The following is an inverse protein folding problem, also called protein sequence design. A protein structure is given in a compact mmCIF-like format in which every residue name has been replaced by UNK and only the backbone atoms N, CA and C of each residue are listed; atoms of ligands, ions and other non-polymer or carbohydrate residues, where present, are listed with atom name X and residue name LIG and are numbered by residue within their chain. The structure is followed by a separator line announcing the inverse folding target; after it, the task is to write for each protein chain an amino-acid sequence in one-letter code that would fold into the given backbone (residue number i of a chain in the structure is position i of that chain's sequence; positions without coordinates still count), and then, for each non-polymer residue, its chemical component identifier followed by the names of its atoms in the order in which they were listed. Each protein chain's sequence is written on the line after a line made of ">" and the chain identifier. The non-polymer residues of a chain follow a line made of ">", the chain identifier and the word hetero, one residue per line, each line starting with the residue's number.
data_IF_398390763625
#
_entry.id   IF_398390763625
#
_cell.length_a   1.000
_cell.length_b   1.000
_cell.length_c   1.000
_cell.angle_alpha   90.00
_cell.angle_beta   90.00
_cell.angle_gamma   90.00
#
_symmetry.space_group_name_H-M   'P 1'
#
loop_
_entity.id
_entity.type
_entity.pdbx_description
1 polymer ?
#
# COMPACT_ATOMS: atom_id res chain seq x y z
N UNK A 1 -0.61 36.21 -35.09
CA UNK A 1 -1.00 35.94 -34.17
C UNK A 1 -1.02 34.24 -34.14
N UNK A 2 -0.12 33.42 -33.05
CA UNK A 2 0.09 32.20 -32.76
C UNK A 2 0.46 31.71 -32.12
N UNK A 3 -0.43 31.22 -30.29
CA UNK A 3 0.69 30.77 -29.66
C UNK A 3 0.59 29.43 -28.98
N UNK A 4 1.74 28.98 -29.43
CA UNK A 4 1.57 27.65 -28.78
C UNK A 4 1.51 26.91 -28.05
N UNK A 5 1.10 26.45 -27.05
CA UNK A 5 0.45 26.07 -25.42
C UNK A 5 1.43 24.67 -25.21
N UNK A 6 3.01 24.83 -24.58
CA UNK A 6 3.83 23.90 -24.11
C UNK A 6 3.41 23.07 -23.26
N UNK A 7 2.66 21.93 -23.31
CA UNK A 7 2.31 20.76 -22.18
C UNK A 7 3.31 20.51 -21.53
N UNK A 8 3.38 21.05 -20.30
CA UNK A 8 4.17 20.59 -19.16
C UNK A 8 4.02 19.17 -18.59
N UNK A 9 4.75 18.75 -18.49
CA UNK A 9 4.41 17.19 -17.86
C UNK A 9 5.00 17.40 -16.30
N UNK A 10 3.77 16.97 -15.89
CA UNK A 10 3.81 16.96 -13.93
C UNK A 10 4.64 15.62 -13.89
N UNK A 11 5.82 16.07 -13.39
CA UNK A 11 6.53 15.11 -12.70
C UNK A 11 5.84 14.33 -11.33
N UNK A 12 5.84 13.49 -11.77
CA UNK A 12 5.26 12.51 -10.31
C UNK A 12 6.58 12.35 -9.19
N UNK A 13 6.23 12.56 -8.28
CA UNK A 13 7.36 12.35 -7.28
C UNK A 13 7.91 10.97 -6.87
N UNK A 14 9.42 10.80 -7.31
CA UNK A 14 9.89 9.54 -7.59
C UNK A 14 10.90 9.17 -7.05
N UNK A 15 11.35 8.37 -6.06
CA UNK A 15 12.11 7.77 -5.68
C UNK A 15 12.87 8.55 -4.44
N UNK A 16 13.42 10.22 -5.13
CA UNK A 16 13.92 11.20 -3.79
C UNK A 16 13.67 10.98 -2.57
N UNK A 17 11.96 11.22 -2.18
CA UNK A 17 11.25 11.24 -1.25
C UNK A 17 11.77 10.42 -0.39
N UNK A 18 11.89 9.58 -0.32
CA UNK A 18 12.22 8.05 0.10
C UNK A 18 13.37 7.89 0.69
N UNK A 19 14.82 8.31 1.08
CA UNK A 19 16.20 8.88 1.27
C UNK A 19 15.85 10.04 2.12
N UNK A 20 14.97 10.54 2.32
CA UNK A 20 15.05 11.55 3.71
C UNK A 20 14.62 10.77 4.48
N UNK A 21 13.34 10.16 4.59
CA UNK A 21 12.61 9.26 5.55
C UNK A 21 13.35 8.44 6.40
N UNK A 22 14.49 7.64 5.76
CA UNK A 22 15.39 7.00 6.51
C UNK A 22 16.50 7.36 7.70
N UNK A 23 16.27 8.55 7.71
CA UNK A 23 17.83 9.43 8.41
C UNK A 23 17.26 10.82 9.10
N UNK A 24 16.00 10.66 9.86
CA UNK A 24 15.68 11.49 10.43
C UNK A 24 15.28 10.99 11.91
N UNK A 25 15.74 12.27 12.90
CA UNK A 25 14.66 11.53 14.43
C UNK A 25 13.33 11.81 14.59
N UNK A 26 12.24 10.66 14.09
CA UNK A 26 11.43 11.39 14.07
C UNK A 26 10.24 11.50 15.46
N UNK A 27 10.82 11.38 16.66
CA UNK A 27 10.32 11.51 17.88
C UNK A 27 10.10 12.67 18.41
N UNK A 28 10.21 14.28 18.04
CA UNK A 28 10.19 15.52 18.24
C UNK A 28 8.57 15.94 18.42
N UNK A 29 7.83 16.40 19.01
CA UNK A 29 6.63 16.94 19.02
C UNK A 29 6.59 18.05 18.39
N UNK A 30 5.88 18.11 16.96
CA UNK A 30 5.45 19.22 16.15
C UNK A 30 4.78 20.53 16.57
N UNK A 31 5.74 21.90 16.14
CA UNK A 31 5.22 22.85 16.54
C UNK A 31 3.77 23.62 16.00
N UNK A 32 3.04 23.86 16.70
CA UNK A 32 1.40 24.20 16.87
C UNK A 32 1.76 25.35 15.77
N UNK A 33 1.30 25.43 14.44
CA UNK A 33 1.17 26.77 13.70
C UNK A 33 -0.58 26.82 12.77
N UNK A 34 -1.49 28.00 13.41
CA UNK A 34 -2.50 27.92 12.59
C UNK A 34 -2.32 28.28 10.90
N UNK A 35 -3.49 27.01 10.37
CA UNK A 35 -3.66 27.12 9.18
C UNK A 35 -4.37 28.21 8.38
N UNK A 36 -4.14 29.09 7.58
CA UNK A 36 -4.25 30.11 6.83
C UNK A 36 -5.25 29.45 5.26
N UNK A 37 -6.41 29.70 5.09
CA UNK A 37 -7.20 28.24 4.06
C UNK A 37 -6.41 28.84 2.41
N UNK A 38 -5.73 27.76 2.22
CA UNK A 38 -5.90 27.48 0.80
C UNK A 38 -7.05 26.68 -0.02
N UNK A 39 -7.37 27.73 -0.98
CA UNK A 39 -8.53 26.46 -1.90
C UNK A 39 -8.05 25.79 -2.95
N UNK A 40 -8.91 24.76 -2.40
CA UNK A 40 -8.67 23.51 -3.52
C UNK A 40 -8.70 23.35 -4.97
N UNK A 41 -8.11 23.13 -6.11
CA UNK A 41 -8.34 22.62 -7.10
C UNK A 41 -9.44 21.30 -7.63
N UNK A 42 -10.26 21.60 -7.60
CA UNK A 42 -11.52 20.39 -8.23
C UNK A 42 -10.78 19.88 -9.28
N UNK A 43 -10.72 18.50 -8.96
CA UNK A 43 -10.00 17.57 -10.08
C UNK A 43 -11.50 16.88 -10.45
N UNK A 44 -12.09 17.80 -11.92
CA UNK A 44 -13.02 16.68 -12.36
C UNK A 44 -12.81 15.38 -12.76
N UNK A 45 -13.08 14.16 -12.31
CA UNK A 45 -13.23 13.03 -13.57
C UNK A 45 -13.94 13.33 -14.37
N UNK A 46 -13.83 13.00 -15.49
CA UNK A 46 -14.35 13.06 -16.57
C UNK A 46 -15.09 11.30 -17.01
N UNK A 47 -16.39 11.25 -16.56
CA UNK A 47 -17.16 9.82 -16.32
C UNK A 47 -17.03 9.00 -17.74
N UNK A 48 -16.74 9.54 -19.06
CA UNK A 48 -17.24 9.03 -20.58
C UNK A 48 -16.09 8.58 -20.50
N UNK A 49 -14.79 7.48 -20.20
CA UNK A 49 -14.00 6.62 -20.54
C UNK A 49 -14.39 5.00 -20.40
N UNK A 50 -15.21 4.91 -20.16
CA UNK A 50 -15.84 3.45 -19.15
C UNK A 50 -16.33 2.74 -20.07
N UNK A 51 -16.36 3.06 -21.47
CA UNK A 51 -17.50 1.96 -21.76
C UNK A 51 -16.52 0.98 -22.96
N UNK A 52 -15.62 0.46 -22.78
CA UNK A 52 -15.40 -0.67 -23.34
C UNK A 52 -15.47 -1.70 -23.10
N UNK A 53 -15.29 -3.33 -23.13
CA UNK A 53 -15.20 -4.49 -22.53
C UNK A 53 -14.38 -4.29 -21.88
N UNK A 54 -14.91 -4.65 -20.32
CA UNK A 54 -13.67 -5.17 -19.39
C UNK A 54 -12.91 -6.20 -19.67
N UNK A 55 -11.26 -5.95 -20.08
CA UNK A 55 -10.30 -6.97 -20.66
C UNK A 55 -10.13 -8.13 -19.77
N UNK A 56 -10.76 -9.32 -19.98
CA UNK A 56 -10.70 -10.83 -19.88
C UNK A 56 -9.22 -10.68 -18.61
N UNK A 57 -9.42 -10.68 -17.73
CA UNK A 57 -8.37 -10.86 -16.51
C UNK A 57 -7.50 -12.38 -16.91
N UNK A 58 -5.88 -11.73 -16.50
CA UNK A 58 -5.22 -12.69 -17.27
C UNK A 58 -5.31 -14.18 -16.72
N UNK A 59 -5.52 -15.49 -17.20
CA UNK A 59 -5.38 -16.34 -16.54
C UNK A 59 -4.81 -16.51 -14.95
N UNK A 60 -5.02 -16.92 -14.02
CA UNK A 60 -4.81 -17.59 -12.73
C UNK A 60 -3.11 -17.65 -12.80
N UNK A 61 -2.95 -18.76 -14.09
CA UNK A 61 -1.55 -19.92 -14.19
C UNK A 61 -0.12 -19.31 -13.57
N UNK A 62 0.06 -18.35 -12.76
CA UNK A 62 1.24 -18.06 -12.74
C UNK A 62 2.00 -18.07 -11.13
N UNK A 63 0.65 -18.43 -10.26
CA UNK A 63 1.19 -18.13 -9.12
C UNK A 63 1.49 -19.73 -8.48
N UNK A 64 2.48 -20.32 -8.15
CA UNK A 64 2.91 -21.68 -7.37
C UNK A 64 2.49 -21.38 -6.50
N UNK A 65 1.22 -22.82 -6.45
CA UNK A 65 0.53 -23.08 -5.07
C UNK A 65 -0.93 -22.32 -4.78
N UNK A 66 -1.30 -21.62 -5.52
CA UNK A 66 -2.52 -20.58 -5.95
C UNK A 66 -3.97 -21.50 -5.38
N UNK A 67 -3.41 -22.62 -5.86
CA UNK A 67 -5.09 -24.16 -5.24
C UNK A 67 -5.11 -24.02 -3.95
N UNK A 68 -3.91 -24.58 -3.38
CA UNK A 68 -3.50 -24.40 -1.72
C UNK A 68 -3.77 -23.04 -1.07
N UNK A 69 -3.75 -21.88 -1.45
CA UNK A 69 -3.88 -20.25 -1.01
C UNK A 69 -5.19 -19.96 -0.81
N UNK A 70 -5.97 -20.78 -2.03
CA UNK A 70 -7.43 -20.60 -2.10
C UNK A 70 -8.25 -21.05 -1.39
N UNK A 71 -7.59 -22.53 -1.54
CA UNK A 71 -8.27 -23.15 -0.54
C UNK A 71 -8.17 -23.31 1.09
N UNK A 72 -6.90 -22.47 1.43
CA UNK A 72 -6.55 -21.96 2.93
C UNK A 72 -6.91 -20.52 3.03
N UNK A 73 -7.93 -20.12 2.52
CA UNK A 73 -8.21 -18.90 2.81
C UNK A 73 -8.65 -18.47 3.82
N UNK A 74 -9.19 -19.49 4.27
CA UNK A 74 -10.04 -19.59 5.66
C UNK A 74 -8.91 -19.52 7.13
N UNK A 75 -8.09 -20.21 6.83
CA UNK A 75 -6.94 -20.64 7.58
C UNK A 75 -6.25 -18.68 7.43
N UNK A 76 -5.86 -18.43 6.28
CA UNK A 76 -5.20 -17.31 5.89
C UNK A 76 -6.31 -15.77 7.08
N UNK A 77 -7.74 -15.93 6.67
CA UNK A 77 -8.44 -15.08 7.15
C UNK A 77 -8.45 -15.17 8.66
N UNK A 78 -8.24 -16.94 9.41
CA UNK A 78 -8.34 -16.95 10.69
C UNK A 78 -6.92 -16.67 11.08
N UNK A 79 -5.95 -16.29 10.59
CA UNK A 79 -4.70 -15.77 10.98
C UNK A 79 -4.34 -14.16 11.22
N UNK A 80 -5.14 -13.94 10.30
CA UNK A 80 -5.39 -12.29 10.36
C UNK A 80 -6.34 -11.66 11.25
N UNK A 81 -6.82 -12.63 11.96
CA UNK A 81 -7.93 -12.26 12.91
C UNK A 81 -7.23 -12.98 14.38
N UNK A 82 -5.94 -13.13 14.53
CA UNK A 82 -5.10 -13.37 15.62
C UNK A 82 -4.48 -12.65 16.67
N UNK A 83 -5.46 -12.96 17.76
CA UNK A 83 -5.79 -11.60 18.94
C UNK A 83 -4.75 -10.47 18.89
N UNK A 84 -4.58 -9.66 17.58
CA UNK A 84 -3.69 -8.41 18.27
C UNK A 84 -5.39 -7.20 18.72
N UNK A 85 -4.93 -6.45 19.41
CA UNK A 85 -5.63 -5.21 19.93
C UNK A 85 -5.89 -4.43 18.73
N UNK A 86 -6.96 -4.17 18.40
CA UNK A 86 -7.62 -3.62 17.47
C UNK A 86 -6.99 -2.00 17.13
N UNK A 87 -7.02 -1.17 16.06
CA UNK A 87 -6.39 0.09 16.25
C UNK A 87 -6.86 1.29 15.29
N UNK A 88 -6.64 2.70 15.62
CA UNK A 88 -6.73 3.27 14.45
C UNK A 88 -6.14 3.29 13.11
N UNK A 89 -6.36 2.47 12.41
CA UNK A 89 -6.03 2.95 10.79
C UNK A 89 -6.33 3.83 10.04
N UNK A 90 -5.49 4.26 8.94
CA UNK A 90 -6.09 5.41 7.97
C UNK A 90 -6.93 4.63 6.78
N UNK A 91 -6.86 3.42 6.83
CA UNK A 91 -7.90 2.82 5.61
C UNK A 91 -7.53 2.88 4.03
N UNK A 92 -6.68 3.83 3.91
CA UNK A 92 -6.20 4.01 2.86
C UNK A 92 -4.89 4.65 2.29
N UNK A 93 -4.03 4.42 3.34
CA UNK A 93 -2.13 4.36 3.31
C UNK A 93 -1.78 4.06 2.88
N UNK A 94 -1.29 4.75 1.56
CA UNK A 94 -0.39 4.96 0.36
C UNK A 94 -0.21 6.41 0.06
N UNK A 95 1.23 6.00 -0.70
CA UNK A 95 1.97 7.06 -0.63
C UNK A 95 1.45 8.63 -1.60
N UNK A 96 0.30 8.30 -2.39
CA UNK A 96 -0.26 9.06 -2.54
C UNK A 96 -0.30 10.14 -1.58
N UNK A 97 -1.41 9.70 -0.27
CA UNK A 97 -1.87 9.92 0.66
C UNK A 97 -0.90 10.87 1.36
N UNK A 98 0.32 10.50 1.39
CA UNK A 98 1.49 10.95 2.27
C UNK A 98 1.97 11.95 1.37
N UNK A 99 1.80 13.24 2.14
CA UNK A 99 2.45 14.82 1.68
C UNK A 99 3.49 14.81 2.22
N UNK A 100 4.94 15.66 2.05
CA UNK A 100 5.60 16.16 3.13
C UNK A 100 5.52 17.39 3.18
N UNK A 101 5.29 18.51 3.91
CA UNK A 101 5.36 19.25 4.61
C UNK A 101 6.65 19.63 5.62
N UNK A 102 7.15 20.77 5.32
CA UNK A 102 7.70 21.57 6.24
C UNK A 102 9.10 20.23 7.36
N UNK A 103 9.93 19.37 6.51
CA UNK A 103 10.53 18.22 7.28
C UNK A 103 9.69 17.20 7.72
N UNK A 104 8.09 16.89 7.74
CA UNK A 104 7.53 16.22 8.18
C UNK A 104 6.20 15.61 7.22
N UNK A 105 6.35 14.17 7.73
CA UNK A 105 5.62 13.64 6.45
C UNK A 105 3.91 13.74 7.17
N UNK A 106 3.07 14.29 6.61
CA UNK A 106 1.24 14.30 6.88
C UNK A 106 0.79 13.34 6.27
N UNK A 107 -0.24 12.39 6.83
CA UNK A 107 -1.09 11.65 6.19
C UNK A 107 -2.18 12.66 6.13
N UNK A 108 -2.85 12.37 4.74
CA UNK A 108 -4.00 12.93 4.02
C UNK A 108 -5.50 12.17 3.51
N UNK A 109 -6.54 12.66 3.65
CA UNK A 109 -7.60 11.34 3.00
C UNK A 109 -7.98 10.84 3.67
N UNK A 110 -8.05 11.17 5.36
CA UNK A 110 -8.94 10.10 6.12
C UNK A 110 -10.56 9.92 6.35
N UNK A 111 -10.56 10.13 5.23
CA UNK A 111 -12.45 9.29 5.13
C UNK A 111 -12.61 8.30 5.09
N UNK A 112 -11.32 7.00 5.34
CA UNK A 112 -11.53 5.61 5.07
C UNK A 112 -11.02 5.15 6.24
N UNK A 113 -10.61 6.61 7.53
CA UNK A 113 -10.50 5.55 8.70
C UNK A 113 -11.19 5.04 9.38
N UNK A 114 -10.96 3.90 9.84
CA UNK A 114 -11.14 3.04 11.17
C UNK A 114 -10.58 2.67 11.79
N UNK A 115 -11.56 1.70 13.08
CA UNK A 115 -11.12 0.86 13.49
C UNK A 115 -10.42 -0.61 13.09
N UNK A 116 -9.64 -1.25 12.71
CA UNK A 116 -9.06 -2.65 12.54
C UNK A 116 -7.40 -2.94 12.40
N UNK A 117 -7.11 -3.39 11.77
CA UNK A 117 -5.71 -4.48 12.40
C UNK A 117 -4.59 -3.54 12.57
N UNK A 118 -3.86 -3.85 13.39
CA UNK A 118 -2.35 -2.90 13.56
C UNK A 118 -1.55 -3.05 12.32
N UNK A 119 -1.36 -4.21 11.53
CA UNK A 119 -1.15 -4.52 9.76
C UNK A 119 -1.18 -3.85 8.64
N UNK A 120 -2.78 -3.79 8.69
CA UNK A 120 -3.39 -3.07 7.33
C UNK A 120 -2.89 -2.00 6.68
N UNK A 121 -2.68 -1.09 7.59
CA UNK A 121 -1.88 0.40 7.17
C UNK A 121 -0.69 0.13 5.97
N UNK A 122 0.31 -0.53 6.83
CA UNK A 122 1.80 -1.10 6.35
C UNK A 122 1.45 -2.25 5.42
N UNK A 123 0.76 -3.29 5.55
CA UNK A 123 0.40 -3.80 4.37
C UNK A 123 -0.09 -3.32 3.23
N UNK A 124 -1.27 -2.60 3.61
CA UNK A 124 -1.34 -1.40 2.02
C UNK A 124 -0.60 -0.89 1.46
N UNK A 125 0.24 -0.02 2.19
CA UNK A 125 1.35 0.55 1.87
C UNK A 125 2.57 0.22 0.67
N UNK A 126 2.45 -1.27 1.54
CA UNK A 126 3.71 -1.93 0.97
C UNK A 126 3.00 -2.49 -0.83
N UNK A 127 2.20 -3.03 -0.57
CA UNK A 127 1.25 -3.71 -1.58
C UNK A 127 0.98 -2.78 -2.79
N UNK A 128 0.42 -1.52 -2.49
CA UNK A 128 0.27 -0.20 -3.23
C UNK A 128 1.90 0.13 -3.84
N UNK A 129 3.04 0.08 -3.49
CA UNK A 129 4.03 0.52 -3.31
C UNK A 129 4.75 -0.44 -4.95
N UNK A 130 3.97 -1.95 -4.78
CA UNK A 130 4.87 -2.84 -5.27
C UNK A 130 4.80 -2.38 -7.21
N UNK A 131 3.48 -2.57 -7.52
CA UNK A 131 3.58 -1.94 -9.37
C UNK A 131 4.35 -1.01 -9.32
N UNK A 132 4.72 0.39 -8.86
CA UNK A 132 5.91 1.11 -9.14
C UNK A 132 7.00 0.89 -9.04
N UNK A 133 6.86 -0.71 -8.61
CA UNK A 133 8.94 -0.63 -8.27
C UNK A 133 9.25 -0.54 -7.11
N UNK A 134 8.56 0.63 -6.27
CA UNK A 134 9.35 0.94 -5.13
C UNK A 134 9.04 0.21 -3.93
N UNK A 135 10.04 -0.14 -3.08
CA UNK A 135 10.36 -0.88 -2.07
C UNK A 135 10.01 0.34 -0.75
N UNK A 136 9.14 0.18 0.08
CA UNK A 136 9.19 0.73 1.53
C UNK A 136 10.48 0.04 2.25
N UNK A 137 11.08 1.17 2.90
CA UNK A 137 12.63 1.35 3.36
C UNK A 137 12.05 -0.02 4.88
N UNK A 138 13.27 -0.81 4.17
CA UNK A 138 12.83 -2.34 5.49
C UNK A 138 12.37 -1.34 7.03
N UNK A 139 13.82 -0.42 7.50
CA UNK A 139 13.47 0.17 8.61
C UNK A 139 11.86 1.01 8.99
N UNK A 140 11.32 1.29 7.91
CA UNK A 140 9.54 1.61 7.90
C UNK A 140 8.98 0.45 8.98
N UNK A 141 9.50 -0.44 7.98
CA UNK A 141 8.82 -2.11 8.74
C UNK A 141 9.39 -2.34 9.85
N UNK A 142 10.40 -2.44 10.66
CA UNK A 142 11.20 -2.47 11.82
C UNK A 142 10.53 -1.81 12.57
N UNK A 143 10.91 -0.31 12.48
CA UNK A 143 9.73 0.88 13.30
C UNK A 143 8.69 0.88 13.68
N UNK A 144 7.76 0.19 12.56
CA UNK A 144 6.38 -0.26 12.83
C UNK A 144 6.32 -1.55 13.76
N UNK A 145 7.10 -2.51 13.80
CA UNK A 145 6.93 -3.71 14.17
C UNK A 145 7.64 -3.19 15.96
N UNK A 146 8.42 -2.81 15.94
CA UNK A 146 9.11 -2.34 17.75
C UNK A 146 8.42 -1.67 17.84
N UNK A 147 7.14 -0.52 17.02
CA UNK A 147 6.28 0.36 18.09
C UNK A 147 5.09 0.09 18.50
N UNK A 148 4.51 -1.29 18.15
CA UNK A 148 3.74 -2.36 18.89
C UNK A 148 3.57 -3.28 19.93
N UNK A 149 3.03 -3.43 20.97
CA UNK A 149 2.63 -4.12 21.61
C UNK A 149 2.68 -5.19 21.22
N UNK A 150 3.40 -6.55 21.74
CA UNK A 150 3.16 -7.44 21.38
C UNK A 150 4.19 -8.53 20.76
N UNK A 151 4.54 -9.79 20.62
CA UNK A 151 5.26 -10.25 19.68
C UNK A 151 5.54 -9.97 18.52
N UNK A 152 6.73 -9.52 18.45
CA UNK A 152 7.09 -9.28 17.32
C UNK A 152 6.83 -10.03 16.17
N UNK A 153 6.97 -11.57 16.56
CA UNK A 153 7.13 -12.45 15.16
C UNK A 153 5.90 -12.39 14.96
N UNK A 154 4.99 -12.89 15.60
CA UNK A 154 3.51 -12.75 15.78
C UNK A 154 2.94 -11.34 14.96
N UNK A 155 3.30 -10.19 15.03
CA UNK A 155 3.37 -8.87 14.04
C UNK A 155 3.87 -8.95 12.91
N UNK A 156 4.71 -9.13 12.73
CA UNK A 156 5.46 -9.93 11.56
C UNK A 156 4.69 -11.09 10.41
N UNK A 157 4.52 -12.27 11.41
CA UNK A 157 3.60 -13.11 10.10
C UNK A 157 2.11 -12.53 10.41
N UNK A 158 1.31 -11.59 10.90
CA UNK A 158 0.24 -11.14 10.39
C UNK A 158 0.48 -10.09 9.05
N UNK A 159 1.30 -9.65 9.64
CA UNK A 159 1.74 -8.28 8.85
C UNK A 159 1.80 -9.31 7.00
N UNK A 160 3.00 -10.22 6.75
CA UNK A 160 2.74 -11.39 6.03
C UNK A 160 1.57 -11.73 5.26
N UNK A 161 1.06 -11.84 6.30
CA UNK A 161 -0.68 -12.86 5.71
C UNK A 161 -1.81 -11.51 5.16
N UNK A 162 -1.46 -10.64 5.92
CA UNK A 162 -2.29 -9.50 5.30
C UNK A 162 -1.73 -8.76 3.61
N UNK A 163 -0.75 -8.59 4.08
CA UNK A 163 -0.03 -8.22 2.14
C UNK A 163 -0.59 -9.37 0.93
N UNK A 164 -0.37 -10.73 1.73
CA UNK A 164 -0.72 -11.94 0.89
C UNK A 164 -2.28 -12.00 0.30
N UNK A 165 -2.97 -11.31 1.65
CA UNK A 165 -4.60 -11.35 0.98
C UNK A 165 -4.97 -10.10 0.57
N UNK A 166 -4.13 -9.12 0.40
CA UNK A 166 -4.67 -7.94 -0.48
C UNK A 166 -4.31 -8.27 -1.81
N UNK A 167 -3.23 -8.47 -1.80
CA UNK A 167 -2.66 -9.01 -3.78
C UNK A 167 -3.39 -10.07 -3.76
N UNK A 168 -4.22 -11.33 -3.40
CA UNK A 168 -4.86 -12.62 -3.78
C UNK A 168 -6.20 -11.95 -4.01
N UNK A 169 -6.59 -11.10 -3.02
CA UNK A 169 -8.58 -11.02 -2.86
C UNK A 169 -8.85 -9.58 -3.39
N UNK A 170 -8.00 -8.13 -2.62
CA UNK A 170 -8.37 -7.32 -3.39
C UNK A 170 -7.93 -6.55 -4.47
N UNK A 171 -6.26 -7.01 -4.96
CA UNK A 171 -5.59 -6.15 -6.52
C UNK A 171 -6.20 -6.54 -7.37
N UNK A 172 -6.65 -8.21 -7.51
CA UNK A 172 -6.84 -8.46 -8.90
C UNK A 172 -7.49 -7.46 -9.67
N UNK A 173 -8.49 -6.43 -9.38
CA UNK A 173 -9.19 -6.36 -9.83
C UNK A 173 -8.44 -4.78 -10.31
N UNK A 174 -7.25 -4.25 -10.09
CA UNK A 174 -6.63 -3.00 -10.66
C UNK A 174 -6.05 -3.96 -11.29
N UNK A 175 -5.09 -5.04 -11.98
CA UNK A 175 -4.66 -5.66 -12.86
C UNK A 175 -4.85 -4.43 -14.01
N UNK A 176 -5.75 -4.31 -14.49
CA UNK A 176 -6.21 -3.96 -15.68
C UNK A 176 -5.35 -2.52 -15.91
N UNK A 177 -5.02 -1.69 -15.06
CA UNK A 177 -4.62 -0.53 -14.81
C UNK A 177 -3.03 -0.52 -14.92
N UNK A 178 -2.58 -1.71 -14.84
CA UNK A 178 -0.76 -1.53 -14.66
C UNK A 178 -0.53 -2.34 -16.00
N UNK A 179 1.11 -1.90 -16.54
CA UNK A 179 1.17 -2.32 -17.32
C UNK A 179 2.02 -3.31 -16.99
N UNK A 180 2.35 -4.50 -18.41
CA UNK A 180 2.85 -6.08 -17.91
C UNK A 180 3.84 -6.47 -17.12
N UNK A 181 4.72 -5.35 -16.61
CA UNK A 181 6.18 -5.11 -15.69
C UNK A 181 5.54 -5.03 -14.73
N UNK A 182 4.63 -4.08 -14.20
CA UNK A 182 4.08 -3.94 -12.80
C UNK A 182 3.10 -5.53 -12.85
N UNK A 183 2.37 -5.82 -13.11
CA UNK A 183 2.08 -7.10 -13.19
C UNK A 183 2.71 -8.03 -12.92
N UNK A 184 4.19 -8.39 -13.46
CA UNK A 184 5.07 -8.75 -12.93
C UNK A 184 5.76 -8.87 -11.42
N UNK A 185 5.68 -7.57 -11.23
CA UNK A 185 6.33 -6.83 -10.30
C UNK A 185 5.39 -7.56 -8.87
N UNK A 186 4.13 -7.15 -8.99
CA UNK A 186 2.93 -8.08 -8.23
C UNK A 186 3.04 -9.54 -7.85
N UNK A 187 2.70 -10.32 -9.29
CA UNK A 187 3.10 -12.22 -9.07
C UNK A 187 4.05 -11.95 -8.55
N UNK A 188 5.66 -11.44 -8.75
CA UNK A 188 6.79 -11.79 -8.44
C UNK A 188 6.85 -11.86 -6.33
N UNK A 189 6.22 -10.43 -6.11
CA UNK A 189 5.82 -10.40 -4.65
C UNK A 189 4.68 -11.34 -3.99
N UNK A 190 3.57 -11.47 -4.46
CA UNK A 190 2.67 -12.55 -4.26
C UNK A 190 3.42 -14.16 -3.90
N UNK A 191 4.05 -14.15 -5.15
CA UNK A 191 5.35 -15.38 -4.46
C UNK A 191 6.34 -15.68 -3.35
N UNK A 192 6.15 -14.40 -3.47
CA UNK A 192 7.55 -14.37 -2.59
C UNK A 192 6.81 -14.31 -1.24
N UNK A 193 5.86 -14.11 -0.47
CA UNK A 193 5.10 -13.58 0.27
C UNK A 193 4.23 -15.34 0.69
N UNK A 194 3.56 -15.94 -0.51
CA UNK A 194 3.16 -17.58 -0.37
C UNK A 194 4.05 -18.35 0.00
N UNK A 195 5.37 -18.07 -0.54
CA UNK A 195 6.81 -19.30 -0.17
C UNK A 195 6.74 -19.01 1.76
N UNK A 196 6.63 -17.55 2.05
CA UNK A 196 7.07 -17.33 3.38
C UNK A 196 6.29 -17.50 4.29
N UNK A 197 4.84 -17.37 4.09
CA UNK A 197 3.42 -17.84 4.69
C UNK A 197 3.59 -19.55 5.01
N UNK A 198 3.83 -20.03 3.31
CA UNK A 198 3.38 -21.52 3.79
C UNK A 198 4.10 -22.13 4.52
N UNK A 199 6.03 -21.64 4.34
CA UNK A 199 6.95 -21.73 5.43
C UNK A 199 6.59 -22.24 7.06
N UNK A 200 5.94 -21.05 7.16
CA UNK A 200 5.51 -21.05 8.67
C UNK A 200 4.20 -21.57 8.69
N UNK A 201 3.72 -22.39 7.80
CA UNK A 201 2.44 -22.68 8.26
C UNK A 201 2.41 -24.54 8.12
N UNK A 202 3.95 -24.99 7.66
CA UNK A 202 4.36 -26.46 7.82
C UNK A 202 4.68 -26.28 9.25
#
# INVERSE_FOLDING_TARGET
>A
MDAGHVGGARARPGRAAWHAVARGPWLGRPPRRAARGARRPRHGRDPRVLGGPAPRAPEPSGLPGLPALLDGRDALRARLTERQPPVLVHGDCHTDNVVHDVGSLVFCDWQEARIGRPTSDLAFLQVRATPAGTTVPPALGDAHLDARPGDRDVIERALVAEELAILLFLWPPFAPFNGPEAIERVRRRARALAARYLREAA
#
